data_IF_242880614163
#
_entry.id   IF_242880614163
#
_cell.length_a   1.000
_cell.length_b   1.000
_cell.length_c   1.000
_cell.angle_alpha   90.00
_cell.angle_beta   90.00
_cell.angle_gamma   90.00
#
_symmetry.space_group_name_H-M   'P 1'
#
loop_
_entity.id
_entity.type
_entity.pdbx_description
1 polymer ?
#
# COMPACT_ATOMS: atom_id res chain seq x y z
N UNK A 1 -29.58 -17.27 -27.79
CA UNK A 1 -28.67 -18.27 -26.67
C UNK A 1 -27.37 -17.77 -26.25
N UNK A 2 -27.48 -16.28 -25.84
CA UNK A 2 -26.38 -15.22 -24.69
C UNK A 2 -26.49 -15.53 -23.50
N UNK A 3 -25.44 -16.50 -23.37
CA UNK A 3 -24.52 -16.84 -22.02
C UNK A 3 -24.38 -15.17 -21.39
N UNK A 4 -25.14 -14.54 -20.52
CA UNK A 4 -25.03 -13.32 -19.85
C UNK A 4 -23.77 -13.86 -19.23
N UNK A 5 -22.29 -13.77 -19.57
CA UNK A 5 -21.58 -14.09 -18.35
C UNK A 5 -21.23 -13.16 -17.11
N UNK A 6 -21.54 -14.30 -15.97
CA UNK A 6 -20.91 -13.29 -15.30
C UNK A 6 -20.33 -12.18 -14.60
N UNK A 7 -21.01 -11.05 -14.03
CA UNK A 7 -20.50 -9.91 -13.69
C UNK A 7 -19.04 -10.01 -13.54
N UNK A 8 -17.95 -9.15 -14.29
CA UNK A 8 -17.02 -9.42 -14.64
C UNK A 8 -16.48 -9.07 -12.33
N UNK A 9 -15.47 -9.99 -11.87
CA UNK A 9 -15.13 -9.02 -10.77
C UNK A 9 -14.09 -7.94 -10.45
N UNK A 10 -14.73 -7.39 -9.64
CA UNK A 10 -13.99 -6.09 -9.64
C UNK A 10 -13.29 -5.73 -8.37
N UNK A 11 -12.01 -5.03 -8.58
CA UNK A 11 -11.02 -5.45 -7.47
C UNK A 11 -11.05 -3.73 -7.32
N UNK A 12 -11.08 -3.21 -5.94
CA UNK A 12 -10.87 -2.50 -5.09
C UNK A 12 -9.68 -2.17 -4.90
N UNK A 13 -8.56 -1.06 -5.25
CA UNK A 13 -7.24 -0.73 -4.45
C UNK A 13 -7.18 0.18 -3.86
N UNK A 14 -7.06 0.43 -2.57
CA UNK A 14 -6.60 1.70 -1.54
C UNK A 14 -5.02 1.29 -1.38
N UNK A 15 -4.14 2.93 -1.96
CA UNK A 15 -2.98 2.72 -1.83
C UNK A 15 -2.45 3.98 -0.80
N UNK A 16 -1.43 3.25 -0.30
CA UNK A 16 -0.76 4.78 0.70
C UNK A 16 1.12 4.59 0.10
N UNK A 17 1.47 5.84 0.60
CA UNK A 17 2.82 6.24 0.47
C UNK A 17 3.09 6.63 1.61
N UNK A 18 4.00 7.43 2.42
CA UNK A 18 3.99 7.92 3.41
C UNK A 18 4.84 9.61 2.66
N UNK A 19 4.81 9.98 3.90
CA UNK A 19 5.66 11.66 3.81
C UNK A 19 7.01 11.73 3.68
N UNK A 20 7.56 12.80 3.68
CA UNK A 20 9.21 12.44 3.63
C UNK A 20 9.78 12.35 4.80
N UNK A 21 11.11 11.86 5.37
CA UNK A 21 11.45 11.32 6.33
C UNK A 21 13.00 11.67 6.07
N UNK A 22 13.55 12.11 7.56
CA UNK A 22 15.32 11.81 7.85
C UNK A 22 16.12 12.35 6.48
N UNK A 23 16.06 13.09 5.60
CA UNK A 23 17.28 13.69 4.93
C UNK A 23 17.06 13.20 3.77
N UNK A 24 15.63 12.70 3.57
CA UNK A 24 14.77 13.03 2.34
C UNK A 24 14.07 13.67 1.78
N UNK A 25 14.52 15.09 1.08
CA UNK A 25 13.04 15.93 0.90
C UNK A 25 12.40 15.62 0.54
N UNK A 26 12.49 14.69 -0.64
CA UNK A 26 11.32 14.41 -1.61
C UNK A 26 11.15 12.57 -1.38
N UNK A 27 10.05 12.58 -1.17
CA UNK A 27 9.77 10.67 -0.66
C UNK A 27 9.28 10.06 -2.17
N UNK A 28 9.49 9.45 -2.99
CA UNK A 28 9.12 8.85 -3.87
C UNK A 28 7.79 8.21 -4.16
N UNK A 29 7.19 7.85 -3.10
CA UNK A 29 6.11 7.28 -2.50
C UNK A 29 4.88 8.42 -2.52
N UNK A 30 5.22 9.40 -1.89
CA UNK A 30 4.39 10.51 -1.60
C UNK A 30 3.92 10.85 -3.15
N UNK A 31 5.31 11.20 -4.17
CA UNK A 31 4.97 11.67 -5.68
C UNK A 31 3.74 10.51 -6.27
N UNK A 32 4.58 8.98 -6.05
CA UNK A 32 3.76 8.07 -6.33
C UNK A 32 2.28 8.13 -6.60
N UNK A 33 1.94 8.33 -5.52
CA UNK A 33 0.91 7.97 -4.69
C UNK A 33 -0.52 9.30 -4.79
N UNK A 34 0.08 10.51 -5.03
CA UNK A 34 -0.57 11.79 -5.01
C UNK A 34 -0.83 11.53 -6.69
N UNK A 35 0.10 11.50 -7.29
CA UNK A 35 0.23 11.48 -9.46
C UNK A 35 -0.62 10.12 -9.75
N UNK A 36 -0.94 9.00 -8.57
CA UNK A 36 -1.31 7.69 -9.00
C UNK A 36 -3.00 7.71 -9.99
N UNK A 37 -3.80 8.86 -9.44
CA UNK A 37 -5.17 8.52 -10.19
C UNK A 37 -4.80 9.93 -11.02
N UNK A 38 -4.30 10.69 -11.51
CA UNK A 38 -3.97 11.33 -13.00
C UNK A 38 -3.11 10.49 -14.15
N UNK A 39 -2.07 9.83 -13.45
CA UNK A 39 -1.30 8.89 -14.39
C UNK A 39 -2.53 7.86 -15.06
N UNK A 40 -3.19 7.12 -14.07
CA UNK A 40 -4.23 6.07 -14.56
C UNK A 40 -5.22 6.51 -15.47
N UNK A 41 -5.58 8.22 -15.85
CA UNK A 41 -6.46 8.59 -16.99
C UNK A 41 -5.54 7.74 -17.93
N UNK A 42 -4.54 7.55 -18.50
CA UNK A 42 -3.98 7.04 -19.89
C UNK A 42 -4.56 6.04 -20.31
N UNK A 43 -5.02 5.45 -18.85
CA UNK A 43 -5.64 3.81 -19.12
C UNK A 43 -5.43 2.89 -17.88
N UNK A 44 -7.33 2.76 -17.05
CA UNK A 44 -7.57 1.83 -15.93
C UNK A 44 -7.53 0.54 -16.81
N UNK A 45 -7.22 -0.74 -16.03
CA UNK A 45 -6.95 -2.16 -16.21
C UNK A 45 -8.97 -2.27 -15.92
N UNK A 46 -9.74 -3.16 -17.17
CA UNK A 46 -10.81 -3.50 -16.82
C UNK A 46 -10.77 -4.03 -15.58
N UNK A 47 -12.30 -3.99 -14.66
CA UNK A 47 -12.70 -4.33 -13.42
C UNK A 47 -11.49 -3.86 -12.31
N UNK A 48 -10.92 -2.79 -12.28
CA UNK A 48 -9.91 -2.16 -11.11
C UNK A 48 -10.73 -0.94 -11.11
N UNK A 49 -10.60 -0.69 -9.39
CA UNK A 49 -11.55 0.96 -9.10
C UNK A 49 -9.80 0.99 -8.19
N UNK A 50 -9.40 2.15 -7.98
CA UNK A 50 -8.91 2.85 -6.97
C UNK A 50 -9.76 3.10 -5.86
N UNK A 51 -9.86 2.82 -4.77
CA UNK A 51 -10.42 3.18 -3.36
C UNK A 51 -10.34 4.77 -3.04
N UNK A 52 -9.23 4.54 -2.23
CA UNK A 52 -8.16 5.71 -2.29
C UNK A 52 -6.98 6.12 -2.20
N UNK A 53 -6.10 7.19 -2.23
CA UNK A 53 -4.91 7.18 -2.32
C UNK A 53 -4.55 8.29 -1.16
N UNK A 54 -3.81 7.81 0.07
CA UNK A 54 -3.34 8.39 1.22
C UNK A 54 -2.56 8.43 1.41
N UNK A 55 -1.97 9.97 1.93
CA UNK A 55 -0.13 9.80 2.05
C UNK A 55 -0.53 9.69 3.64
N UNK A 56 0.28 8.98 4.37
CA UNK A 56 0.87 8.49 5.57
C UNK A 56 2.01 9.39 6.07
N UNK A 57 1.47 9.76 7.53
CA UNK A 57 3.11 10.37 8.49
C UNK A 57 3.94 9.29 8.26
N UNK A 58 5.48 9.74 8.38
CA UNK A 58 6.67 8.40 8.59
C UNK A 58 7.12 8.64 9.87
N UNK A 59 5.81 8.52 11.23
CA UNK A 59 5.89 7.89 12.20
C UNK A 59 4.89 6.79 12.71
N UNK A 60 5.10 5.66 13.48
CA UNK A 60 4.52 4.56 13.75
C UNK A 60 3.30 5.26 14.80
N UNK A 61 3.31 6.33 15.69
CA UNK A 61 1.86 6.76 16.52
C UNK A 61 1.17 7.31 15.18
N UNK A 62 1.72 8.48 14.74
CA UNK A 62 1.32 9.32 13.63
C UNK A 62 0.40 8.84 12.53
N UNK A 63 0.94 7.57 11.68
CA UNK A 63 0.34 7.02 10.81
C UNK A 63 -1.01 5.77 11.16
N UNK A 64 -0.89 5.72 12.56
CA UNK A 64 -2.22 4.60 13.41
C UNK A 64 -3.63 5.02 12.77
N UNK A 65 -3.62 6.42 12.93
CA UNK A 65 -5.32 6.55 12.75
C UNK A 65 -5.86 7.24 11.65
N UNK A 66 -4.83 7.63 10.33
CA UNK A 66 -4.88 7.66 8.87
C UNK A 66 -5.48 6.88 8.43
N UNK A 67 -4.37 5.19 9.09
CA UNK A 67 -4.31 4.06 8.23
C UNK A 67 -5.50 3.30 9.32
N UNK A 68 -6.30 3.67 10.02
CA UNK A 68 -7.42 2.33 10.47
C UNK A 68 -8.87 3.55 9.87
N UNK A 69 -8.71 4.92 9.81
CA UNK A 69 -9.87 5.32 8.77
C UNK A 69 -9.95 5.26 7.37
N UNK A 70 -9.06 4.64 7.03
CA UNK A 70 -8.57 4.15 5.55
C UNK A 70 -8.91 2.39 5.53
N UNK A 71 -8.98 1.41 6.27
CA UNK A 71 -9.11 0.39 6.31
C UNK A 71 -10.44 0.45 6.82
N UNK A 72 -11.31 1.48 8.08
CA UNK A 72 -12.37 1.23 7.73
C UNK A 72 -13.54 1.77 6.71
N UNK A 73 -13.56 2.59 5.94
CA UNK A 73 -13.84 3.28 5.12
C UNK A 73 -14.10 1.96 3.83
N UNK A 74 -13.11 1.36 3.72
CA UNK A 74 -13.42 0.32 2.94
C UNK A 74 -13.77 -0.64 3.00
N UNK A 75 -14.34 -1.20 4.67
CA UNK A 75 -15.33 -2.25 4.86
C UNK A 75 -16.50 -1.57 4.71
N UNK A 76 -16.94 -0.53 5.09
CA UNK A 76 -18.39 -0.01 5.09
C UNK A 76 -18.86 0.10 4.15
N UNK A 77 -17.74 0.70 2.53
CA UNK A 77 -18.41 0.61 1.31
C UNK A 77 -18.66 -1.20 0.53
N UNK A 78 -18.82 -1.91 1.58
CA UNK A 78 -19.27 -3.13 0.98
C UNK A 78 -20.59 -3.72 1.66
N UNK A 79 -21.14 -2.20 2.49
CA UNK A 79 -22.32 -3.26 3.57
C UNK A 79 -24.08 -2.56 2.67
N UNK A 80 -23.32 -1.31 1.52
CA UNK A 80 -24.12 -0.68 1.13
C UNK A 80 -24.50 -1.36 -0.67
N UNK A 81 -23.52 -2.40 -1.12
CA UNK A 81 -23.85 -2.68 -1.99
C UNK A 81 -24.22 -4.55 -2.47
N UNK A 82 -24.94 -4.72 -3.38
CA UNK A 82 -25.47 -5.81 -4.05
C UNK A 82 -23.60 -6.76 -3.69
N UNK A 83 -24.23 -8.35 -3.91
CA UNK A 83 -22.82 -9.40 -3.63
C UNK A 83 -22.47 -9.87 -5.14
N UNK A 84 -21.56 -8.43 -5.82
CA UNK A 84 -20.64 -8.78 -6.65
C UNK A 84 -19.64 -9.10 -5.88
N UNK A 85 -18.60 -9.85 -6.20
CA UNK A 85 -17.33 -10.42 -5.66
C UNK A 85 -15.93 -9.08 -5.38
N UNK A 86 -16.27 -8.27 -5.07
CA UNK A 86 -15.82 -6.83 -4.86
C UNK A 86 -14.63 -7.16 -4.09
N UNK A 87 -13.00 -7.47 -4.64
CA UNK A 87 -12.12 -7.83 -3.96
C UNK A 87 -11.08 -6.61 -3.43
N UNK A 88 -10.94 -6.40 -2.27
CA UNK A 88 -10.24 -5.43 -1.57
C UNK A 88 -8.62 -5.91 -1.62
N UNK A 89 -8.01 -5.10 -1.84
CA UNK A 89 -6.44 -5.25 -1.94
C UNK A 89 -5.92 -4.18 -1.07
N UNK A 90 -4.86 -3.89 -0.44
CA UNK A 90 -4.17 -3.13 0.50
C UNK A 90 -2.88 -2.89 -0.55
N UNK A 91 -2.33 -1.94 -1.04
CA UNK A 91 -1.19 -1.56 -1.38
C UNK A 91 -0.45 -0.34 -0.81
N UNK A 92 0.53 -0.32 -0.20
CA UNK A 92 1.80 0.78 0.35
C UNK A 92 2.74 0.40 -0.12
N UNK A 93 3.20 1.36 -0.49
CA UNK A 93 4.26 1.89 -0.65
C UNK A 93 5.59 2.73 0.35
N UNK A 94 6.67 2.12 -0.07
CA UNK A 94 7.80 2.76 1.01
C UNK A 94 8.96 3.17 0.13
N UNK A 95 9.90 3.98 1.07
CA UNK A 95 11.17 4.37 -0.07
C UNK A 95 12.29 3.70 0.53
N UNK A 96 13.02 3.28 0.02
CA UNK A 96 14.16 2.27 0.57
C UNK A 96 15.41 3.21 -0.16
N UNK A 97 16.26 4.23 0.53
CA UNK A 97 17.24 4.95 -0.06
C UNK A 97 18.46 4.17 -0.94
N UNK A 98 18.83 2.86 -0.40
CA UNK A 98 19.89 2.18 -0.63
C UNK A 98 19.61 0.93 -1.18
N UNK A 99 18.67 1.07 -2.19
CA UNK A 99 17.59 0.27 -3.04
C UNK A 99 17.93 0.21 -4.76
N UNK A 100 18.26 -0.70 -5.40
CA UNK A 100 18.45 -0.10 -7.01
C UNK A 100 17.78 -1.08 -7.48
N UNK A 101 16.63 -1.25 -6.83
CA UNK A 101 15.46 -1.75 -7.57
C UNK A 101 14.26 -1.97 -6.54
N UNK A 102 12.76 -2.13 -7.49
CA UNK A 102 12.04 -2.41 -6.76
C UNK A 102 12.08 -3.76 -5.94
N UNK A 103 11.34 -3.48 -4.70
CA UNK A 103 11.01 -4.74 -4.13
C UNK A 103 9.71 -4.98 -3.36
N UNK A 104 8.88 -6.33 -3.45
CA UNK A 104 8.01 -6.78 -2.82
C UNK A 104 8.18 -7.08 -1.86
N UNK A 105 7.58 -6.71 -0.59
CA UNK A 105 8.18 -7.19 0.59
C UNK A 105 6.85 -8.94 0.35
N UNK A 106 7.80 -9.82 1.57
CA UNK A 106 7.27 -11.32 1.48
C UNK A 106 6.83 -11.23 2.84
N UNK A 107 7.19 -10.78 4.09
CA UNK A 107 6.81 -11.01 5.26
C UNK A 107 6.46 -9.57 5.68
N UNK A 108 5.71 -9.34 6.96
CA UNK A 108 5.75 -7.97 7.93
C UNK A 108 6.59 -8.90 9.44
N UNK A 109 6.93 -8.40 10.27
CA UNK A 109 7.51 -9.15 11.36
C UNK A 109 7.03 -7.95 12.55
N UNK A 110 6.35 -9.08 13.81
CA UNK A 110 6.24 -8.01 14.63
C UNK A 110 6.77 -7.42 15.58
N UNK A 111 7.84 -6.87 15.54
CA UNK A 111 8.73 -5.91 15.87
C UNK A 111 9.29 -5.13 15.49
N UNK A 112 9.28 -3.71 16.08
CA UNK A 112 9.80 -2.14 15.71
C UNK A 112 11.02 -2.25 16.75
N UNK A 113 12.20 -2.07 15.10
CA UNK A 113 13.63 -1.73 16.12
C UNK A 113 14.34 -0.46 14.97
N UNK A 114 14.28 0.54 15.12
CA UNK A 114 14.52 1.69 14.18
C UNK A 114 15.87 2.33 14.35
N UNK A 115 16.87 2.54 13.22
CA UNK A 115 17.94 2.86 13.10
C UNK A 115 18.20 4.53 13.67
N UNK A 116 16.99 5.28 13.53
CA UNK A 116 17.29 6.59 13.77
C UNK A 116 15.18 6.79 14.18
N UNK A 117 15.43 7.84 15.06
CA UNK A 117 14.15 8.31 15.08
C UNK A 117 13.20 8.24 14.35
N UNK A 118 11.84 8.48 14.43
CA UNK A 118 11.03 8.65 13.53
C UNK A 118 10.41 9.75 13.49
N UNK A 119 9.59 10.69 12.49
CA UNK A 119 9.13 11.87 12.42
C UNK A 119 8.69 12.58 13.88
N UNK A 120 8.08 11.51 14.68
CA UNK A 120 7.83 12.51 16.05
C UNK A 120 8.53 12.19 17.14
N UNK A 121 10.08 11.66 16.63
CA UNK A 121 10.89 11.47 17.84
C UNK A 121 11.17 9.52 18.56
N UNK A 122 10.20 8.78 17.92
CA UNK A 122 10.11 7.63 18.84
C UNK A 122 11.35 6.99 17.94
N UNK A 123 12.32 5.98 18.79
CA UNK A 123 13.03 5.21 18.19
C UNK A 123 13.35 4.07 18.75
N UNK A 124 12.20 2.92 19.11
CA UNK A 124 11.98 1.76 19.60
C UNK A 124 13.41 0.45 19.17
N UNK A 125 13.49 -0.17 20.53
CA UNK A 125 14.33 -1.01 20.36
C UNK A 125 13.96 -2.63 20.50
N UNK A 126 13.61 -3.56 19.83
CA UNK A 126 12.83 -4.66 20.03
C UNK A 126 11.38 -4.54 20.45
N UNK A 127 10.50 -3.63 20.11
CA UNK A 127 9.77 -3.66 20.87
C UNK A 127 8.48 -3.84 20.26
N UNK A 128 7.87 -4.50 20.84
CA UNK A 128 6.15 -5.19 19.68
C UNK A 128 5.13 -4.62 19.67
N UNK A 129 5.17 -4.65 18.21
CA UNK A 129 3.74 -3.80 17.64
C UNK A 129 2.44 -3.76 18.27
N UNK A 130 2.05 -5.32 17.70
CA UNK A 130 0.93 -5.85 18.52
C UNK A 130 1.14 -6.98 19.65
N UNK A 131 1.36 -6.47 21.08
CA UNK A 131 1.40 -7.34 22.20
C UNK A 131 0.59 -8.90 21.65
N UNK A 132 -0.52 -8.77 21.66
CA UNK A 132 -1.43 -9.77 21.67
C UNK A 132 -0.85 -10.81 20.10
N UNK A 133 -0.61 -10.41 19.15
CA UNK A 133 0.11 -10.72 18.49
C UNK A 133 1.23 -12.18 18.86
N UNK A 134 1.53 -11.86 19.48
CA UNK A 134 3.09 -12.70 20.37
C UNK A 134 4.60 -12.70 19.64
N UNK A 135 5.27 -13.60 19.64
CA UNK A 135 6.69 -13.60 19.10
C UNK A 135 6.18 -13.27 17.62
N UNK A 136 8.17 -12.78 17.10
CA UNK A 136 8.11 -12.37 15.96
C UNK A 136 7.73 -14.02 14.43
N UNK A 137 7.88 -15.74 15.45
CA UNK A 137 7.99 -16.36 14.63
C UNK A 137 6.35 -16.89 14.15
N UNK A 138 5.46 -16.30 14.66
CA UNK A 138 3.87 -16.16 14.61
C UNK A 138 3.69 -15.72 13.36
N UNK A 139 3.32 -16.45 12.58
CA UNK A 139 2.89 -16.40 11.15
C UNK A 139 0.91 -15.67 11.19
N UNK A 140 0.82 -14.40 11.24
CA UNK A 140 -0.90 -13.94 11.48
C UNK A 140 -1.23 -14.33 10.30
N UNK A 141 -3.20 -15.02 10.53
CA UNK A 141 -3.77 -15.61 9.10
C UNK A 141 -4.88 -14.56 9.30
N UNK A 142 -5.07 -13.81 8.50
CA UNK A 142 -5.79 -13.16 8.46
C UNK A 142 -6.82 -13.41 7.01
N UNK A 143 -8.04 -12.55 6.80
CA UNK A 143 -8.99 -12.55 5.11
C UNK A 143 -8.44 -11.51 4.15
N UNK A 144 -7.85 -10.34 5.08
CA UNK A 144 -6.93 -9.08 4.08
C UNK A 144 -6.34 -9.43 3.21
N UNK A 145 -5.77 -8.97 1.98
CA UNK A 145 -5.13 -8.84 1.36
C UNK A 145 -4.10 -7.26 1.12
N UNK A 146 -3.35 -7.71 1.53
CA UNK A 146 -2.54 -6.33 1.69
C UNK A 146 -0.93 -6.79 0.95
N UNK A 147 -0.08 -5.70 0.40
CA UNK A 147 0.94 -5.66 -0.53
C UNK A 147 1.67 -4.15 0.35
N UNK A 148 3.24 -4.68 0.68
CA UNK A 148 4.15 -3.54 0.98
C UNK A 148 5.34 -3.72 -0.31
N UNK A 149 5.45 -2.66 -0.92
CA UNK A 149 6.20 -2.44 -2.38
C UNK A 149 6.97 -1.26 -1.67
N UNK A 150 8.52 -1.41 -1.64
CA UNK A 150 9.63 -0.88 -1.54
C UNK A 150 10.27 -0.67 -3.41
N UNK A 151 10.47 1.29 -3.05
CA UNK A 151 10.77 1.64 -3.75
C UNK A 151 11.90 2.62 -3.73
N UNK A 152 12.95 2.58 -4.68
CA UNK A 152 14.15 3.71 -4.54
C UNK A 152 14.30 5.07 -4.85
N UNK A 153 14.80 5.99 -4.51
CA UNK A 153 15.03 7.26 -5.35
C UNK A 153 14.98 7.36 -6.44
N UNK A 154 14.37 8.64 -7.06
CA UNK A 154 14.10 9.11 -7.92
C UNK A 154 15.91 8.94 -8.43
N UNK A 155 16.57 9.30 -8.27
CA UNK A 155 17.97 9.34 -8.95
C UNK A 155 18.73 8.02 -9.51
N UNK A 156 17.91 7.09 -8.84
CA UNK A 156 18.33 6.03 -8.54
C UNK A 156 17.11 5.08 -9.82
N UNK A 157 15.99 5.41 -9.51
CA UNK A 157 15.17 4.60 -10.92
C UNK A 157 13.93 6.48 -11.34
N UNK A 158 14.15 6.25 -12.42
CA UNK A 158 13.07 8.04 -12.31
C UNK A 158 12.12 7.77 -12.20
N UNK A 159 11.11 9.05 -12.08
CA UNK A 159 10.26 9.06 -11.70
C UNK A 159 8.71 8.66 -12.45
N UNK A 160 9.15 8.77 -14.06
CA UNK A 160 7.77 8.05 -14.65
C UNK A 160 8.18 6.29 -15.05
N UNK A 161 9.59 5.95 -14.79
CA UNK A 161 9.65 4.28 -14.69
C UNK A 161 9.20 3.59 -13.41
N UNK A 162 8.89 4.61 -12.16
CA UNK A 162 8.83 3.85 -10.98
C UNK A 162 6.74 4.22 -11.30
N UNK A 163 6.21 5.15 -11.75
CA UNK A 163 4.76 5.10 -12.20
C UNK A 163 4.53 4.39 -13.02
N UNK A 164 5.09 3.55 -13.82
CA UNK A 164 4.96 2.66 -15.23
C UNK A 164 4.94 1.53 -14.21
N UNK A 165 5.57 1.28 -13.35
CA UNK A 165 6.24 0.22 -12.30
C UNK A 165 4.96 0.14 -11.19
N UNK A 166 4.14 0.94 -10.65
CA UNK A 166 2.84 1.00 -10.34
C UNK A 166 1.60 0.94 -10.87
N UNK A 167 1.43 1.26 -12.09
CA UNK A 167 0.30 0.99 -12.99
C UNK A 167 0.37 -0.41 -13.32
N UNK A 168 1.77 -1.07 -13.87
CA UNK A 168 1.85 -2.47 -14.52
C UNK A 168 1.40 -2.97 -13.07
N UNK A 169 1.87 -2.79 -12.12
CA UNK A 169 1.58 -3.73 -10.47
C UNK A 169 -0.15 -3.95 -10.15
N UNK A 170 -0.78 -2.57 -10.43
CA UNK A 170 -2.44 -2.26 -10.88
C UNK A 170 -2.64 -3.26 -11.76
N UNK A 171 -2.34 -3.53 -12.79
CA UNK A 171 -2.83 -4.51 -13.87
C UNK A 171 -2.88 -5.81 -13.16
N UNK A 172 -1.70 -6.58 -12.86
CA UNK A 172 -1.26 -7.45 -12.16
C UNK A 172 -2.07 -8.21 -11.02
N UNK A 173 -2.63 -7.02 -9.80
CA UNK A 173 -3.12 -6.88 -8.98
C UNK A 173 -5.08 -7.19 -9.34
N UNK A 174 -5.36 -6.43 -10.57
CA UNK A 174 -6.39 -6.63 -10.94
C UNK A 174 -6.64 -7.92 -11.89
N UNK A 175 -5.75 -8.90 -12.72
CA UNK A 175 -5.84 -9.68 -12.86
C UNK A 175 -5.49 -10.93 -12.03
N UNK A 176 -5.01 -10.83 -10.76
CA UNK A 176 -4.31 -12.26 -10.34
C UNK A 176 -5.58 -13.18 -9.82
N UNK A 177 -6.17 -12.71 -9.59
CA UNK A 177 -7.68 -13.70 -9.42
C UNK A 177 -9.06 -13.58 -10.12
#
# INVERSE_FOLDING_TARGET
>A
MGSEGSPAAVTTVYVTGFKKFHGVSENPTETIVNNLMEYLKKGLPKGLVIGSCNILETAGQGAVVPLYQSLQSSITSKESESPTSNRIIWLHFGVNSGATRFAIERQAVNEATFRCPDEMGWKPQKVQIVPSDGPITRIRQNGMKSLFVHVPLFSTIDEETQMQFAASLLEVLASTC
#
